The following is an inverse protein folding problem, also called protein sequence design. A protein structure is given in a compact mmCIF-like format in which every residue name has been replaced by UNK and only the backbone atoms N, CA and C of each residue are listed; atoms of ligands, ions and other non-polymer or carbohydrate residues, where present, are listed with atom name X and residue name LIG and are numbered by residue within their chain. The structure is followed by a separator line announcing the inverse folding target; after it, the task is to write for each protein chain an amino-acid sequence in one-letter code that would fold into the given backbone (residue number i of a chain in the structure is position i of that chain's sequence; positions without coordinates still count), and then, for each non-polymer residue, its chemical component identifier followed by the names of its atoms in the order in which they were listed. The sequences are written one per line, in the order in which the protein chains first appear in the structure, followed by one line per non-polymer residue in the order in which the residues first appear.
data_IF_896679082532
#
_entry.id   IF_896679082532
#
_cell.length_a   1.000
_cell.length_b   1.000
_cell.length_c   1.000
_cell.angle_alpha   90.00
_cell.angle_beta   90.00
_cell.angle_gamma   90.00
#
_symmetry.space_group_name_H-M   'P 1'
#
loop_
_entity.id
_entity.type
_entity.pdbx_description
1 polymer ?
#
# COMPACT_ATOMS: atom_id res chain seq x y z
N UNK A 1 -8.92 15.22 13.62
CA UNK A 1 -8.51 13.79 12.72
C UNK A 1 -7.67 12.89 13.41
N UNK A 2 -8.28 11.17 12.97
CA UNK A 2 -7.69 10.54 13.53
C UNK A 2 -6.09 10.43 12.54
N UNK A 3 -5.33 10.17 13.24
CA UNK A 3 -4.02 9.72 12.22
C UNK A 3 -3.48 8.43 12.37
N UNK A 4 -3.55 7.42 10.83
CA UNK A 4 -2.89 6.12 11.64
C UNK A 4 -1.82 5.89 10.37
N UNK A 5 -1.05 5.99 10.29
CA UNK A 5 -0.30 5.07 9.66
C UNK A 5 -0.61 3.47 8.89
N UNK A 6 -0.37 3.57 8.17
CA UNK A 6 -0.18 2.31 6.98
C UNK A 6 1.23 1.94 6.50
N UNK A 7 0.98 0.41 5.83
CA UNK A 7 2.42 -0.35 5.44
C UNK A 7 1.93 0.16 4.35
N UNK A 8 2.98 0.29 3.17
CA UNK A 8 2.95 0.39 1.87
C UNK A 8 4.00 -0.68 1.43
N UNK A 9 3.61 -1.80 0.18
CA UNK A 9 4.67 -2.43 -0.28
C UNK A 9 4.88 -1.13 -1.82
N UNK A 10 6.01 -1.59 -2.25
CA UNK A 10 6.22 -0.95 -3.49
C UNK A 10 7.64 -1.40 -4.03
N UNK A 11 6.93 -1.66 -5.52
CA UNK A 11 7.46 -2.23 -6.21
C UNK A 11 7.30 -1.42 -7.99
N UNK A 12 8.11 -2.45 -8.93
CA UNK A 12 8.17 -1.71 -10.13
C UNK A 12 7.50 -2.85 -11.03
N UNK A 13 6.61 -2.61 -11.75
CA UNK A 13 6.35 -3.78 -12.94
C UNK A 13 6.42 -2.40 -14.25
N UNK A 14 6.77 -3.52 -15.26
CA UNK A 14 7.26 -2.87 -16.64
C UNK A 14 7.86 -1.06 -16.11
N UNK A 15 7.03 -0.20 -16.84
CA UNK A 15 7.52 1.07 -16.71
C UNK A 15 6.99 2.48 -15.65
N UNK A 16 6.06 1.55 -14.48
CA UNK A 16 5.27 1.78 -13.57
C UNK A 16 5.51 1.45 -12.71
N UNK A 17 5.88 2.31 -11.23
CA UNK A 17 5.77 2.09 -10.11
C UNK A 17 4.36 1.96 -9.40
N UNK A 18 4.51 1.05 -8.60
CA UNK A 18 2.57 0.28 -8.07
C UNK A 18 3.24 0.32 -6.26
N UNK A 19 2.01 0.95 -5.96
CA UNK A 19 2.07 1.17 -4.66
C UNK A 19 0.85 0.35 -3.72
N UNK A 20 0.70 -0.54 -3.30
CA UNK A 20 0.02 -1.32 -2.87
C UNK A 20 -0.46 -0.86 -0.96
N UNK A 21 -1.32 -0.95 -0.43
CA UNK A 21 -1.61 -0.85 0.95
C UNK A 21 -2.39 -2.05 1.46
N UNK A 22 -1.67 -2.84 2.06
CA UNK A 22 -1.96 -4.29 2.19
C UNK A 22 -2.86 -4.14 3.31
N UNK A 23 -3.11 -3.44 4.56
CA UNK A 23 -3.94 -3.69 5.13
C UNK A 23 -6.03 -2.84 4.68
N UNK A 24 -5.70 -2.12 4.16
CA UNK A 24 -6.86 -1.56 3.59
C UNK A 24 -7.22 -2.55 1.94
N UNK A 25 -6.12 -3.25 1.16
CA UNK A 25 -6.80 -3.56 0.08
C UNK A 25 -6.08 -2.71 -0.80
N UNK A 26 -6.21 -1.19 -1.02
CA UNK A 26 -5.52 -0.59 -1.99
C UNK A 26 -4.55 -0.50 -2.68
N UNK A 27 -4.82 -0.08 -3.67
CA UNK A 27 -3.19 -0.27 -4.83
C UNK A 27 -3.30 1.12 -5.45
N UNK A 28 -2.46 1.65 -6.05
CA UNK A 28 -2.04 2.45 -6.68
C UNK A 28 -0.82 2.60 -7.54
N UNK A 29 -1.04 3.32 -9.08
CA UNK A 29 0.40 3.29 -9.83
C UNK A 29 0.42 4.84 -9.87
N UNK A 30 2.12 4.97 -10.29
CA UNK A 30 2.65 6.19 -10.72
C UNK A 30 3.89 5.82 -11.82
N UNK A 31 4.17 7.01 -12.79
CA UNK A 31 5.01 6.97 -13.64
C UNK A 31 6.49 7.36 -12.30
N UNK A 32 6.09 8.25 -11.23
CA UNK A 32 7.51 8.60 -9.93
C UNK A 32 6.74 7.03 -9.09
N UNK A 33 7.65 7.27 -8.14
CA UNK A 33 7.12 6.56 -6.74
C UNK A 33 6.03 7.63 -5.77
N UNK A 34 6.76 9.18 -5.91
CA UNK A 34 5.69 10.00 -5.32
C UNK A 34 4.71 10.13 -5.95
N UNK A 35 4.12 9.63 -7.18
CA UNK A 35 3.02 9.79 -7.64
C UNK A 35 1.99 8.89 -7.32
N UNK A 36 3.14 7.66 -7.52
CA UNK A 36 1.93 6.16 -6.92
C UNK A 36 1.46 6.01 -5.52
N UNK A 37 2.11 7.03 -4.68
CA UNK A 37 2.02 6.63 -3.26
C UNK A 37 1.22 7.89 -3.01
N UNK A 38 1.41 9.29 -3.82
CA UNK A 38 0.30 10.03 -3.49
C UNK A 38 -0.88 9.84 -3.90
N UNK A 39 -1.62 8.82 -5.02
CA UNK A 39 -2.20 8.24 -5.36
C UNK A 39 -2.88 7.23 -4.54
N UNK A 40 -1.96 6.17 -3.63
CA UNK A 40 -2.69 5.33 -2.63
C UNK A 40 -2.79 6.07 -1.86
N UNK A 41 -2.47 6.70 -1.55
CA UNK A 41 -2.86 8.06 -0.06
C UNK A 41 -4.18 8.25 -0.35
N UNK A 42 -4.50 8.38 -2.02
CA UNK A 42 -6.04 9.29 -1.89
C UNK A 42 -7.04 7.87 -1.95
N UNK A 43 -6.71 7.05 -2.63
CA UNK A 43 -7.53 5.63 -2.73
C UNK A 43 -8.31 5.24 -1.16
N UNK A 44 -6.61 5.08 -0.28
CA UNK A 44 -6.90 5.44 0.84
C UNK A 44 -7.63 6.10 1.42
N UNK A 45 -7.44 6.81 1.68
CA UNK A 45 -8.90 7.74 2.48
C UNK A 45 -9.98 7.68 1.90
N UNK A 46 -10.03 7.76 0.96
CA UNK A 46 -11.50 7.81 -0.02
C UNK A 46 -11.80 6.16 0.41
N UNK A 47 -11.73 4.82 0.08
CA UNK A 47 -11.91 3.81 0.91
C UNK A 47 -12.60 4.04 2.68
N UNK A 48 -11.38 4.56 3.61
CA UNK A 48 -11.47 4.72 4.80
C UNK A 48 -12.93 5.77 5.14
N UNK A 49 -12.97 6.34 4.08
CA UNK A 49 -14.73 7.63 4.29
C UNK A 49 -16.08 7.02 4.21
N UNK A 50 -15.54 5.59 3.45
CA UNK A 50 -17.40 4.70 3.03
C UNK A 50 -17.09 3.50 3.78
N UNK A 51 -16.01 2.79 4.12
CA UNK A 51 -15.78 1.62 4.52
C UNK A 51 -15.34 1.75 6.59
N UNK A 52 -15.30 1.10 8.00
CA UNK A 52 -14.90 0.89 8.60
C UNK A 52 -13.24 0.52 9.03
N UNK A 53 -12.47 1.42 9.60
CA UNK A 53 -10.88 0.97 9.32
C UNK A 53 -11.08 -0.15 9.73
N UNK A 54 -10.41 -1.33 8.72
CA UNK A 54 -10.10 -2.86 9.32
C UNK A 54 -9.54 -2.64 10.96
N UNK A 55 -9.89 -3.45 11.52
CA UNK A 55 -9.28 -4.07 12.71
C UNK A 55 -7.91 -4.88 12.72
N UNK A 56 -6.71 -3.97 12.62
CA UNK A 56 -5.34 -5.20 12.46
C UNK A 56 -4.86 -5.16 13.57
N UNK A 57 -3.95 -6.09 13.47
CA UNK A 57 -3.41 -6.61 14.16
C UNK A 57 -1.87 -5.62 13.98
N UNK A 58 -0.44 -5.65 14.77
CA UNK A 58 0.30 -5.15 14.62
C UNK A 58 0.79 -6.22 13.49
N UNK A 59 1.15 -5.57 11.83
CA UNK A 59 1.77 -6.29 10.88
C UNK A 59 3.63 -6.10 11.06
N UNK A 60 4.07 -7.49 10.80
CA UNK A 60 5.39 -7.37 10.84
C UNK A 60 6.15 -7.66 9.18
N UNK A 61 6.84 -6.67 8.90
CA UNK A 61 7.18 -7.36 7.18
C UNK A 61 8.07 -7.41 7.35
N UNK A 62 8.66 -8.60 6.63
CA UNK A 62 9.89 -9.12 6.76
C UNK A 62 9.50 -10.34 5.56
N UNK A 63 11.06 -10.05 4.78
CA UNK A 63 11.45 -10.95 3.99
C UNK A 63 12.24 -12.17 3.53
N UNK A 64 11.40 -13.17 2.68
CA UNK A 64 12.19 -14.96 2.84
C UNK A 64 12.92 -14.38 1.63
N UNK A 65 14.09 -15.41 1.89
CA UNK A 65 15.01 -15.95 0.58
C UNK A 65 15.03 -17.24 0.55
N UNK A 66 14.69 -18.14 -0.84
CA UNK A 66 13.96 -19.15 -1.11
C UNK A 66 14.83 -19.72 -2.34
N UNK A 67 15.90 -20.40 -2.16
CA UNK A 67 16.48 -20.78 -3.70
C UNK A 67 14.80 -22.27 -4.37
N UNK A 68 14.94 -21.94 -5.31
CA UNK A 68 14.21 -22.94 -6.49
C UNK A 68 15.34 -23.55 -7.47
N UNK A 69 14.74 -24.67 -8.12
CA UNK A 69 15.27 -25.77 -9.54
C UNK A 69 14.71 -24.94 -10.28
#
# INVERSE_FOLDING_TARGET
MKNRSFTVLLYKEDDMYIAECPEVGTVDQGETIEQAIAGLREATRLYLEEFPVPETSPRFVTSIEVSYA
#
